data_IF_317583650929
#
_entry.id   IF_317583650929
#
_cell.length_a   1.000
_cell.length_b   1.000
_cell.length_c   1.000
_cell.angle_alpha   90.00
_cell.angle_beta   90.00
_cell.angle_gamma   90.00
#
_symmetry.space_group_name_H-M   'P 1'
#
loop_
_entity.id
_entity.type
_entity.pdbx_description
1 polymer ?
#
# COMPACT_ATOMS: atom_id res chain seq x y z
N UNK A 1 51.75 41.76 9.02
CA UNK A 1 50.61 41.37 9.71
C UNK A 1 49.33 41.33 9.15
N UNK A 2 49.37 41.47 7.99
CA UNK A 2 48.19 41.35 6.96
C UNK A 2 48.06 39.90 6.46
N UNK A 3 48.67 38.90 6.51
CA UNK A 3 48.49 37.58 6.33
C UNK A 3 47.56 36.74 7.03
N UNK A 4 47.74 36.87 8.13
CA UNK A 4 47.07 36.14 9.23
C UNK A 4 45.54 36.56 9.57
N UNK A 5 45.25 37.84 9.12
CA UNK A 5 43.45 38.02 9.11
C UNK A 5 42.85 37.38 7.84
N UNK A 6 43.51 37.09 6.86
CA UNK A 6 42.50 36.20 5.97
C UNK A 6 42.43 34.67 5.85
N UNK A 7 43.59 34.28 6.86
CA UNK A 7 43.98 32.90 7.50
C UNK A 7 42.50 32.38 8.44
N UNK A 8 42.49 33.27 9.56
CA UNK A 8 41.55 33.18 10.39
C UNK A 8 40.12 33.65 9.67
N UNK A 9 39.88 34.40 8.96
CA UNK A 9 38.33 34.63 7.85
C UNK A 9 38.54 33.08 7.42
N UNK A 10 39.51 32.30 6.64
CA UNK A 10 39.43 31.43 5.95
C UNK A 10 38.76 29.77 6.81
N UNK A 11 38.79 29.61 8.15
CA UNK A 11 39.02 28.74 8.93
C UNK A 11 37.02 28.94 9.40
N UNK A 12 36.78 29.85 9.77
CA UNK A 12 35.55 30.39 10.59
C UNK A 12 34.49 29.55 9.01
N UNK A 13 35.32 30.44 7.90
CA UNK A 13 33.83 30.61 7.07
C UNK A 13 34.00 29.22 6.46
N UNK A 14 34.84 28.53 6.47
CA UNK A 14 35.06 27.08 6.26
C UNK A 14 34.58 25.98 6.66
N UNK A 15 34.33 26.35 8.60
CA UNK A 15 33.88 25.38 9.36
C UNK A 15 32.45 25.50 9.29
N UNK A 16 31.63 26.89 8.93
CA UNK A 16 29.96 27.60 8.87
C UNK A 16 29.77 26.74 7.77
N UNK A 17 30.21 26.41 6.66
CA UNK A 17 30.16 25.87 5.51
C UNK A 17 29.77 23.98 5.77
N UNK A 18 30.58 24.04 6.06
CA UNK A 18 30.97 22.51 6.50
C UNK A 18 29.90 22.02 7.68
N UNK A 19 29.24 22.64 8.38
CA UNK A 19 28.15 22.52 9.32
C UNK A 19 26.75 22.71 8.56
N UNK A 20 26.66 23.86 7.79
CA UNK A 20 25.10 23.93 6.98
C UNK A 20 25.12 22.93 5.96
N UNK A 21 26.16 22.36 5.26
CA UNK A 21 26.40 21.09 4.17
C UNK A 21 25.56 19.64 5.17
N UNK A 22 26.16 19.76 6.68
CA UNK A 22 26.00 18.30 7.55
C UNK A 22 24.66 18.65 7.56
N UNK A 23 23.78 20.05 8.05
CA UNK A 23 22.33 20.06 8.29
C UNK A 23 21.55 19.51 7.30
N UNK A 24 21.81 20.42 6.17
CA UNK A 24 21.45 20.41 4.83
C UNK A 24 21.39 18.88 4.57
N UNK A 25 22.17 18.08 4.96
CA UNK A 25 22.21 16.60 4.05
C UNK A 25 21.29 15.68 5.21
N UNK A 26 21.42 16.04 6.75
CA UNK A 26 20.50 15.89 7.45
C UNK A 26 19.21 15.56 7.89
N UNK A 27 18.85 17.25 7.20
CA UNK A 27 17.22 17.07 6.66
C UNK A 27 16.87 16.61 5.41
N UNK A 28 17.85 16.28 4.88
CA UNK A 28 17.18 15.63 3.30
C UNK A 28 17.58 13.78 3.72
N UNK A 29 18.18 13.83 4.47
CA UNK A 29 17.84 12.00 4.91
C UNK A 29 16.76 11.93 6.01
N UNK A 30 16.40 13.00 6.44
CA UNK A 30 14.99 12.61 7.34
C UNK A 30 13.44 13.28 6.49
N UNK A 31 13.52 13.74 5.64
CA UNK A 31 12.73 13.61 4.62
C UNK A 31 12.11 12.82 3.72
N UNK A 32 13.36 11.82 3.21
CA UNK A 32 12.92 10.36 2.59
C UNK A 32 12.32 9.32 3.91
N UNK A 33 13.38 9.36 5.23
CA UNK A 33 12.57 8.23 5.96
C UNK A 33 10.98 9.03 6.78
N UNK A 34 10.62 9.83 5.99
CA UNK A 34 9.49 10.21 6.59
C UNK A 34 8.33 9.60 5.39
N UNK A 35 8.57 9.64 3.90
CA UNK A 35 7.59 9.02 3.62
C UNK A 35 7.71 7.14 3.65
N UNK A 36 8.83 6.64 3.83
CA UNK A 36 8.52 5.21 4.22
C UNK A 36 7.66 4.75 5.42
N UNK A 37 8.27 5.52 6.52
CA UNK A 37 7.66 6.07 8.20
C UNK A 37 6.01 5.86 7.66
N UNK A 38 5.61 7.00 6.40
CA UNK A 38 4.15 7.02 6.72
C UNK A 38 3.73 5.94 5.66
N UNK A 39 4.06 5.31 4.82
CA UNK A 39 3.69 4.33 4.12
C UNK A 39 3.67 3.10 5.54
N UNK A 40 4.56 2.86 6.12
CA UNK A 40 4.57 1.96 6.58
C UNK A 40 3.07 2.19 7.69
N UNK A 41 3.26 3.33 8.12
CA UNK A 41 1.92 3.50 9.40
C UNK A 41 0.67 3.38 8.92
N UNK A 42 0.64 3.71 7.50
CA UNK A 42 -0.89 3.68 6.42
C UNK A 42 -1.06 1.72 6.08
N UNK A 43 -0.04 1.42 6.38
CA UNK A 43 -0.21 -0.43 5.49
C UNK A 43 -0.41 -0.83 7.29
N UNK A 44 -0.02 -0.56 8.40
CA UNK A 44 0.09 -1.51 9.59
C UNK A 44 -1.61 -0.75 10.25
N UNK A 45 -1.72 0.29 9.89
CA UNK A 45 -3.11 0.62 10.50
C UNK A 45 -4.14 0.18 9.35
N UNK A 46 -3.98 -0.17 8.25
CA UNK A 46 -4.71 -0.88 7.66
C UNK A 46 -4.71 -2.27 8.04
N UNK A 47 -3.74 -2.76 8.19
CA UNK A 47 -4.09 -4.36 8.96
C UNK A 47 -4.99 -4.26 10.09
N UNK A 48 -4.19 -3.73 10.94
CA UNK A 48 -5.20 -3.48 12.42
C UNK A 48 -6.42 -3.22 12.51
N UNK A 49 -6.99 -2.20 11.12
CA UNK A 49 -8.17 -2.17 11.48
C UNK A 49 -9.01 -3.18 10.55
N UNK A 50 -8.73 -3.82 9.66
CA UNK A 50 -9.07 -5.12 8.74
C UNK A 50 -9.21 -6.35 10.08
N UNK A 51 -7.81 -6.73 10.79
CA UNK A 51 -8.36 -7.28 11.88
C UNK A 51 -9.37 -7.53 12.81
N UNK A 52 -9.83 -5.72 13.26
CA UNK A 52 -10.83 -5.92 14.14
C UNK A 52 -12.43 -5.89 13.40
N UNK A 53 -12.40 -5.73 12.16
CA UNK A 53 -13.72 -5.93 11.32
C UNK A 53 -13.76 -7.41 11.03
N UNK A 54 -12.87 -8.05 11.34
CA UNK A 54 -12.71 -9.77 11.03
C UNK A 54 -13.05 -10.51 12.47
N UNK A 55 -12.61 -9.66 13.66
CA UNK A 55 -12.91 -10.08 15.24
C UNK A 55 -14.10 -10.15 14.93
N UNK A 56 -14.44 -11.83 15.45
CA UNK A 56 -15.74 -12.67 15.85
C UNK A 56 -15.57 -14.37 15.44
N UNK A 57 -16.51 -15.08 15.73
CA UNK A 57 -16.93 -15.66 14.37
C UNK A 57 -17.57 -15.84 13.69
N UNK A 58 -17.20 -14.96 12.65
CA UNK A 58 -18.13 -14.68 11.31
C UNK A 58 -17.77 -16.13 10.67
N UNK A 59 -19.14 -16.18 9.81
CA UNK A 59 -18.98 -17.55 9.24
C UNK A 59 -18.34 -16.86 7.69
N UNK A 60 -17.58 -17.57 6.82
CA UNK A 60 -16.89 -17.14 5.75
C UNK A 60 -17.55 -16.02 4.95
N UNK A 61 -19.36 -16.27 4.32
CA UNK A 61 -20.29 -16.01 3.67
C UNK A 61 -20.36 -14.06 4.64
N UNK A 62 -20.21 -13.70 5.72
CA UNK A 62 -20.62 -12.38 6.09
C UNK A 62 -19.09 -12.36 5.94
N UNK A 63 -18.17 -12.87 6.57
CA UNK A 63 -16.59 -12.08 6.88
C UNK A 63 -16.42 -11.58 4.98
N UNK A 64 -16.28 -12.40 3.90
CA UNK A 64 -16.33 -11.54 2.32
C UNK A 64 -16.65 -10.29 2.39
N UNK A 65 -17.74 -10.12 2.31
CA UNK A 65 -18.80 -8.77 2.39
C UNK A 65 -17.99 -7.67 3.33
N UNK A 66 -17.81 -7.85 4.46
CA UNK A 66 -16.84 -7.22 5.41
C UNK A 66 -15.80 -6.38 5.02
N UNK A 67 -14.79 -7.26 4.81
CA UNK A 67 -13.70 -7.30 4.38
C UNK A 67 -13.86 -6.37 3.32
N UNK A 68 -14.58 -6.69 2.29
CA UNK A 68 -14.43 -6.19 0.83
C UNK A 68 -14.80 -4.79 1.12
N UNK A 69 -16.01 -4.49 2.27
CA UNK A 69 -16.59 -3.10 2.27
C UNK A 69 -15.66 -2.14 2.95
N UNK A 70 -14.48 -2.65 4.02
CA UNK A 70 -13.66 -2.35 4.27
C UNK A 70 -12.72 -1.76 3.91
N UNK A 71 -12.15 -3.08 2.87
CA UNK A 71 -11.03 -2.24 1.98
C UNK A 71 -11.63 -1.50 0.88
N UNK A 72 -12.49 -1.05 -0.02
CA UNK A 72 -13.62 -0.47 -0.59
C UNK A 72 -13.23 1.03 0.11
N UNK A 73 -13.96 0.77 1.28
CA UNK A 73 -13.85 2.51 1.43
C UNK A 73 -12.69 3.13 1.71
N UNK A 74 -11.49 2.01 2.47
CA UNK A 74 -10.13 2.38 2.36
C UNK A 74 -9.28 2.89 1.51
N UNK A 75 -9.45 2.17 0.36
CA UNK A 75 -9.09 2.43 -1.28
C UNK A 75 -9.86 3.23 -2.13
N UNK A 76 -10.97 3.58 -1.77
CA UNK A 76 -11.76 4.74 -2.44
C UNK A 76 -12.40 3.57 -3.46
N UNK A 77 -12.51 2.64 -3.52
CA UNK A 77 -13.32 1.96 -4.36
C UNK A 77 -14.57 2.22 -4.94
N UNK A 78 -15.74 2.13 -5.38
CA UNK A 78 -16.74 1.99 -5.69
C UNK A 78 -17.49 0.69 -6.17
N UNK A 79 -16.69 -0.26 -6.56
CA UNK A 79 -17.52 -1.64 -6.63
C UNK A 79 -15.93 -2.96 -6.66
N UNK A 80 -16.05 -3.81 -6.17
CA UNK A 80 -15.54 -4.89 -5.62
C UNK A 80 -15.77 -6.46 -5.70
N UNK A 81 -15.19 -7.66 -6.32
CA UNK A 81 -15.33 -8.97 -5.63
C UNK A 81 -14.16 -9.50 -5.19
N UNK A 82 -14.18 -10.51 -3.98
CA UNK A 82 -13.10 -11.55 -3.36
C UNK A 82 -13.63 -12.41 -4.39
N UNK A 83 -12.56 -13.38 -4.46
CA UNK A 83 -11.95 -14.90 -4.77
C UNK A 83 -11.52 -15.59 -3.75
N UNK A 84 -11.59 -16.98 -3.57
CA UNK A 84 -10.86 -17.51 -2.87
C UNK A 84 -10.75 -18.76 -3.55
N UNK A 85 -9.62 -19.67 -3.61
CA UNK A 85 -9.46 -20.82 -4.26
C UNK A 85 -10.12 -21.99 -3.56
N UNK A 86 -10.39 -22.76 -4.14
CA UNK A 86 -10.88 -24.51 -3.86
C UNK A 86 -10.60 -25.46 -4.69
N UNK A 87 -9.23 -25.34 -5.27
CA UNK A 87 -9.09 -26.36 -5.62
C UNK A 87 -8.85 -26.74 -6.82
N UNK A 88 -7.67 -27.44 -7.73
CA UNK A 88 -7.84 -27.54 -9.55
C UNK A 88 -8.23 -26.44 -10.20
N UNK A 89 -7.59 -25.11 -9.59
CA UNK A 89 -7.54 -24.39 -10.31
C UNK A 89 -9.13 -23.39 -10.67
N UNK A 90 -9.78 -23.96 -9.57
CA UNK A 90 -11.23 -23.08 -9.49
C UNK A 90 -10.83 -21.71 -8.58
N UNK A 91 -12.00 -20.77 -8.77
CA UNK A 91 -11.57 -19.65 -8.17
C UNK A 91 -13.36 -19.35 -7.29
N UNK A 92 -14.11 -19.44 -5.97
CA UNK A 92 -15.29 -19.20 -5.76
C UNK A 92 -15.72 -17.81 -5.16
N UNK A 93 -15.87 -17.11 -5.67
CA UNK A 93 -16.49 -15.81 -5.21
C UNK A 93 -16.47 -15.69 -3.61
N UNK A 94 -16.33 -14.94 -2.81
CA UNK A 94 -16.38 -15.56 -1.05
C UNK A 94 -16.80 -13.98 -0.51
N UNK A 95 -17.25 -12.66 -1.39
CA UNK A 95 -17.51 -11.66 -1.24
C UNK A 95 -17.70 -10.41 -2.55
N UNK A 96 -18.58 -9.47 -2.26
CA UNK A 96 -18.39 -8.33 -3.37
C UNK A 96 -19.42 -7.15 -2.71
N UNK A 97 -18.86 -6.29 -3.24
CA UNK A 97 -18.71 -4.55 -2.52
C UNK A 97 -19.46 -3.34 -3.48
N UNK A 98 -20.50 -3.31 -3.04
CA UNK A 98 -21.70 -2.39 -4.32
C UNK A 98 -21.76 -3.30 -5.78
N UNK A 99 -21.97 -4.60 -5.61
CA UNK A 99 -21.95 -5.28 -7.10
C UNK A 99 -23.77 -5.54 -6.83
N UNK A 100 -24.61 -4.67 -7.90
CA UNK A 100 -26.07 -4.77 -8.42
C UNK A 100 -25.86 -5.84 -8.99
N UNK A 101 -26.79 -6.45 -8.34
CA UNK A 101 -27.40 -7.84 -9.42
C UNK A 101 -25.95 -9.09 -9.52
N UNK A 102 -25.36 -9.74 -10.56
CA UNK A 102 -24.54 -10.98 -11.08
C UNK A 102 -23.40 -10.32 -11.83
N UNK A 103 -22.55 -9.20 -11.11
CA UNK A 103 -21.67 -9.09 -11.89
C UNK A 103 -20.35 -9.72 -11.64
N UNK A 104 -20.27 -10.63 -12.76
CA UNK A 104 -19.76 -11.77 -12.91
C UNK A 104 -19.78 -12.97 -12.37
N UNK A 105 -19.34 -14.17 -12.74
CA UNK A 105 -19.30 -15.79 -12.61
C UNK A 105 -18.94 -15.96 -10.86
N UNK A 106 -19.98 -16.90 -10.21
CA UNK A 106 -19.33 -16.96 -9.24
C UNK A 106 -18.24 -17.90 -8.96
N UNK A 107 -18.16 -19.08 -10.36
CA UNK A 107 -16.87 -19.45 -10.52
C UNK A 107 -16.25 -19.16 -11.12
N UNK A 108 -15.03 -18.84 -11.26
CA UNK A 108 -13.60 -18.50 -12.25
C UNK A 108 -12.79 -19.67 -12.29
N UNK A 109 -12.39 -19.67 -13.36
CA UNK A 109 -11.09 -21.31 -13.38
C UNK A 109 -10.12 -20.22 -14.16
N UNK A 110 -8.91 -20.93 -13.58
CA UNK A 110 -7.22 -20.20 -13.83
C UNK A 110 -7.38 -20.24 -15.22
N UNK A 111 -6.85 -18.71 -16.06
CA UNK A 111 -6.95 -18.38 -17.11
C UNK A 111 -8.41 -17.44 -17.90
N UNK A 112 -9.41 -17.93 -17.14
CA UNK A 112 -10.81 -17.07 -17.45
C UNK A 112 -10.80 -15.84 -17.11
N UNK A 113 -11.06 -15.07 -18.26
CA UNK A 113 -11.15 -13.53 -17.64
C UNK A 113 -10.24 -12.85 -16.94
N UNK A 114 -10.34 -11.93 -16.53
CA UNK A 114 -9.47 -11.06 -15.75
C UNK A 114 -8.76 -11.73 -14.55
N UNK A 115 -9.82 -12.13 -13.53
CA UNK A 115 -9.66 -12.93 -12.58
C UNK A 115 -8.61 -14.07 -12.62
N UNK A 116 -9.11 -14.79 -13.60
CA UNK A 116 -8.68 -15.94 -13.94
C UNK A 116 -7.16 -15.93 -14.83
N UNK A 117 -6.86 -14.97 -15.29
CA UNK A 117 -5.21 -14.23 -15.62
C UNK A 117 -4.50 -13.77 -14.69
N UNK A 118 -5.30 -13.29 -13.90
CA UNK A 118 -4.52 -12.54 -12.75
C UNK A 118 -4.06 -13.90 -11.86
N UNK A 119 -5.06 -14.81 -11.63
CA UNK A 119 -4.84 -15.98 -10.88
C UNK A 119 -3.65 -16.80 -11.43
N UNK A 120 -3.64 -16.67 -13.01
CA UNK A 120 -2.43 -17.98 -13.65
C UNK A 120 -1.18 -16.92 -13.07
N UNK A 121 -1.30 -16.00 -13.54
CA UNK A 121 0.22 -15.32 -14.21
C UNK A 121 0.43 -14.64 -12.34
N UNK A 122 -0.10 -14.91 -11.61
CA UNK A 122 0.37 -14.07 -10.47
C UNK A 122 0.73 -12.91 -9.79
N UNK A 123 0.28 -11.96 -10.99
CA UNK A 123 0.78 -10.46 -11.44
C UNK A 123 -0.71 -9.93 -10.95
N UNK A 124 -0.50 -8.37 -11.43
CA UNK A 124 -1.31 -7.79 -10.86
C UNK A 124 -1.97 -7.21 -11.84
N UNK A 125 -3.22 -7.36 -12.56
CA UNK A 125 -3.50 -7.17 -14.20
C UNK A 125 -4.37 -5.75 -13.84
N UNK A 126 -4.05 -4.60 -14.29
CA UNK A 126 -4.82 -3.61 -14.78
C UNK A 126 -5.34 -3.45 -15.89
N UNK A 127 -6.73 -3.54 -16.06
CA UNK A 127 -7.26 -2.82 -17.19
C UNK A 127 -7.67 -1.49 -17.67
N UNK A 128 -6.76 -0.60 -18.48
CA UNK A 128 -6.69 0.12 -18.95
C UNK A 128 -7.90 0.11 -20.00
N UNK A 129 -9.08 1.27 -19.51
CA UNK A 129 -9.78 1.32 -20.20
C UNK A 129 -10.02 2.94 -20.56
#
# INVERSE_FOLDING_TARGET
>A
WEDSARFAAYFTWGGSLVLLAFILGSAAMTGADHRAKAREAWIRSGVMGLSDEMRGDLRLDELGPRVLSYLARRLGARVGAAYVAEGHGLFRRFGGYALSGAPGPERVAEGEGLVGQAAQSRQTVHARH
#
